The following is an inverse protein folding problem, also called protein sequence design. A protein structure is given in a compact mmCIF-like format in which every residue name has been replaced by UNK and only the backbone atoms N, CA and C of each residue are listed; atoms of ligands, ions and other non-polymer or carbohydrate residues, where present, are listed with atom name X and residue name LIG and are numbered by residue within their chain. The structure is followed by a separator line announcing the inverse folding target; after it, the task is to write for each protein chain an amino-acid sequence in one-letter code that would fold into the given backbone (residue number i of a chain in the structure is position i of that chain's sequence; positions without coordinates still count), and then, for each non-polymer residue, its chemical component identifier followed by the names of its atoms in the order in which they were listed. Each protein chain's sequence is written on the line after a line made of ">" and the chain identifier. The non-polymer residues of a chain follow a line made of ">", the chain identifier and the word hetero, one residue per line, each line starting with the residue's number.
data_IF_661708946684
#
_entry.id   IF_661708946684
#
_cell.length_a   1.000
_cell.length_b   1.000
_cell.length_c   1.000
_cell.angle_alpha   90.00
_cell.angle_beta   90.00
_cell.angle_gamma   90.00
#
_symmetry.space_group_name_H-M   'P 1'
#
loop_
_entity.id
_entity.type
_entity.pdbx_description
1 polymer ?
#
# COMPACT_ATOMS: atom_id res chain seq x y z
N UNK A 1 20.25 9.52 -1.02
CA UNK A 1 19.38 9.72 -0.30
C UNK A 1 19.34 7.48 -0.10
N UNK A 2 19.21 6.62 0.54
CA UNK A 2 19.55 5.27 0.34
C UNK A 2 18.51 5.19 -0.77
N UNK A 3 18.33 4.14 -1.54
CA UNK A 3 17.46 3.86 -2.58
C UNK A 3 16.11 3.03 -1.73
N UNK A 4 14.79 3.63 -2.00
CA UNK A 4 13.66 3.43 -1.44
C UNK A 4 13.64 1.81 -2.18
N UNK A 5 13.87 0.57 -0.91
CA UNK A 5 14.11 -0.83 -1.15
C UNK A 5 12.06 -1.19 -1.50
N UNK A 6 11.75 -1.79 -2.66
CA UNK A 6 10.44 -1.65 -2.86
C UNK A 6 10.02 -3.07 -2.40
N UNK A 7 9.44 -3.35 -0.66
CA UNK A 7 8.96 -4.79 -0.47
C UNK A 7 7.64 -5.16 -0.59
N UNK A 8 7.68 -5.98 -0.85
CA UNK A 8 6.45 -6.88 -1.88
C UNK A 8 5.91 -7.82 -1.17
N UNK A 9 4.49 -8.22 -0.53
CA UNK A 9 4.28 -9.28 0.22
C UNK A 9 3.13 -9.98 -0.41
N UNK A 10 3.52 -11.62 -1.38
CA UNK A 10 2.87 -12.06 -2.10
C UNK A 10 2.70 -13.20 -1.22
N UNK A 11 2.22 -13.50 0.19
CA UNK A 11 1.54 -14.56 0.74
C UNK A 11 0.42 -14.12 1.42
N UNK A 12 -0.49 -13.00 1.33
CA UNK A 12 -1.68 -12.53 1.33
C UNK A 12 -2.06 -11.57 2.89
N UNK A 13 -0.56 -11.22 3.47
CA UNK A 13 -0.34 -10.30 4.66
C UNK A 13 0.30 -11.54 5.67
N UNK A 14 0.58 -12.98 5.50
CA UNK A 14 1.50 -13.72 6.21
C UNK A 14 2.43 -13.32 7.01
N UNK A 15 3.34 -13.02 5.89
CA UNK A 15 5.02 -11.66 6.45
C UNK A 15 4.77 -10.63 6.48
N UNK A 16 3.75 -10.02 6.54
CA UNK A 16 3.12 -8.54 6.22
C UNK A 16 4.13 -7.75 7.06
N UNK A 17 4.18 -8.51 8.49
CA UNK A 17 4.46 -7.82 9.42
C UNK A 17 5.94 -7.53 10.29
N UNK A 18 6.30 -9.08 9.36
CA UNK A 18 8.25 -8.62 9.34
C UNK A 18 8.35 -8.28 8.29
N UNK A 19 7.94 -8.45 6.86
CA UNK A 19 8.42 -7.32 6.21
C UNK A 19 8.15 -5.91 6.57
N UNK A 20 7.10 -5.28 7.25
CA UNK A 20 7.11 -4.05 7.45
C UNK A 20 8.23 -3.63 8.34
N UNK A 21 8.31 -4.66 9.37
CA UNK A 21 9.88 -4.69 10.65
C UNK A 21 10.93 -4.25 10.15
N UNK A 22 11.07 -5.09 9.26
CA UNK A 22 12.63 -5.29 8.38
C UNK A 22 12.80 -4.28 7.64
N UNK A 23 11.67 -3.02 6.70
CA UNK A 23 11.82 -2.50 5.90
C UNK A 23 12.05 -0.88 6.59
N UNK A 24 11.00 -1.23 7.91
CA UNK A 24 11.17 0.50 8.39
C UNK A 24 12.59 0.20 9.74
N UNK A 25 12.95 -0.71 9.84
CA UNK A 25 14.32 -1.01 11.20
C UNK A 25 15.76 -0.34 9.79
N UNK A 26 15.46 -0.61 8.59
CA UNK A 26 16.38 -0.81 7.62
C UNK A 26 16.81 0.70 7.63
N UNK A 27 15.54 1.59 7.63
CA UNK A 27 15.50 3.22 7.35
C UNK A 27 16.80 3.99 8.39
N UNK A 28 17.14 4.67 7.75
CA UNK A 28 17.50 6.12 8.75
C UNK A 28 16.66 6.73 9.36
N UNK A 29 17.55 7.64 10.23
CA UNK A 29 16.45 8.57 11.15
C UNK A 29 15.72 9.53 9.58
N UNK A 30 14.47 9.68 9.88
CA UNK A 30 14.21 10.49 9.39
C UNK A 30 13.42 10.35 7.72
N UNK A 31 13.87 9.03 7.41
CA UNK A 31 13.21 7.87 6.32
C UNK A 31 11.93 7.56 6.13
N UNK A 32 11.31 7.53 5.11
CA UNK A 32 10.10 7.31 4.65
C UNK A 32 10.12 5.95 4.09
N UNK A 33 9.42 5.20 4.58
CA UNK A 33 8.78 4.10 4.04
C UNK A 33 7.31 4.18 3.18
N UNK A 34 6.74 3.57 2.05
CA UNK A 34 5.80 3.78 1.73
C UNK A 34 5.13 2.40 1.39
N UNK A 35 3.94 1.96 2.12
CA UNK A 35 3.15 0.56 2.49
C UNK A 35 1.92 0.53 1.18
N UNK A 36 1.98 -0.26 0.18
CA UNK A 36 0.82 -0.43 -0.32
C UNK A 36 -0.21 -1.78 0.12
N UNK A 37 -1.82 -1.62 0.06
CA UNK A 37 -2.59 -2.71 0.11
C UNK A 37 -3.65 -2.49 -0.85
N UNK A 38 -4.42 -3.68 -0.85
CA UNK A 38 -5.59 -3.75 -1.63
C UNK A 38 -6.02 -4.82 -0.81
N UNK A 39 -5.89 -5.48 0.10
CA UNK A 39 -7.03 -6.40 1.08
C UNK A 39 -7.03 -5.84 2.00
N UNK A 40 -8.13 -6.02 2.67
CA UNK A 40 -8.02 -5.27 4.12
C UNK A 40 -7.76 -6.08 5.21
N UNK A 41 -7.19 -7.32 4.81
CA UNK A 41 -6.10 -7.70 6.23
C UNK A 41 -4.97 -7.22 6.21
N UNK A 42 -4.24 -6.84 5.23
CA UNK A 42 -3.24 -6.04 5.10
C UNK A 42 -3.33 -5.13 5.64
N UNK A 43 -4.54 -3.90 4.87
CA UNK A 43 -4.78 -2.49 5.53
C UNK A 43 -4.69 -2.53 7.30
N UNK A 44 -5.48 -3.45 7.72
CA UNK A 44 -5.55 -3.54 9.31
C UNK A 44 -4.05 -4.01 10.03
N UNK A 45 -3.12 -4.60 9.31
CA UNK A 45 -1.57 -5.14 9.91
C UNK A 45 -1.43 -3.65 9.87
N UNK A 46 -1.11 -3.48 8.65
CA UNK A 46 -0.82 -1.40 8.55
C UNK A 46 -1.07 -0.76 9.31
N UNK A 47 -2.22 -0.23 9.65
CA UNK A 47 -2.74 0.64 10.22
C UNK A 47 -2.22 0.46 11.90
N UNK A 48 -2.04 -1.31 12.89
CA UNK A 48 -1.87 -1.48 13.75
C UNK A 48 -0.35 -1.48 14.07
N UNK A 49 0.74 -0.86 13.13
CA UNK A 49 2.06 -1.03 12.75
C UNK A 49 2.50 -0.38 13.44
N UNK A 50 2.47 0.68 13.30
CA UNK A 50 3.60 2.06 14.30
C UNK A 50 2.47 3.23 13.55
N UNK A 51 1.25 3.47 14.84
CA UNK A 51 0.42 4.47 14.50
C UNK A 51 1.01 5.85 14.58
N UNK A 52 2.25 6.07 15.91
CA UNK A 52 3.06 7.65 16.41
C UNK A 52 3.91 7.79 14.84
N UNK A 53 4.05 6.47 14.17
CA UNK A 53 5.11 6.99 12.88
C UNK A 53 4.39 7.29 11.41
N UNK A 54 3.17 7.14 11.66
CA UNK A 54 2.19 7.09 10.42
C UNK A 54 1.97 8.55 10.00
N UNK A 55 2.46 8.87 8.88
CA UNK A 55 2.12 10.58 8.77
C UNK A 55 0.99 10.42 8.17
N UNK A 56 0.64 9.70 7.40
CA UNK A 56 -0.78 9.70 6.66
C UNK A 56 -0.64 8.46 5.93
N UNK A 57 -2.17 8.27 5.25
CA UNK A 57 -2.93 7.42 4.54
C UNK A 57 -3.67 7.85 3.26
N UNK A 58 -3.63 7.28 1.99
CA UNK A 58 -4.19 7.86 0.91
C UNK A 58 -5.02 6.91 0.16
N UNK A 59 -6.12 6.73 -0.34
CA UNK A 59 -6.62 5.84 -0.94
C UNK A 59 -6.79 6.36 -2.31
N UNK A 60 -6.42 5.81 -3.15
CA UNK A 60 -6.77 5.83 -4.65
C UNK A 60 -7.65 4.67 -5.33
N UNK A 61 -8.52 5.18 -6.49
CA UNK A 61 -9.34 4.62 -6.81
C UNK A 61 -9.15 4.69 -8.60
N UNK A 62 -8.83 3.64 -9.27
CA UNK A 62 -8.90 3.99 -11.19
C UNK A 62 -10.02 3.67 -11.36
N UNK A 63 -11.26 4.03 -12.26
CA UNK A 63 -12.04 3.22 -13.04
C UNK A 63 -11.52 3.72 -15.00
N UNK A 64 -11.71 2.68 -15.63
CA UNK A 64 -11.13 2.56 -17.25
C UNK A 64 -12.22 2.69 -17.90
N UNK A 65 -12.84 3.39 -18.62
CA UNK A 65 -13.55 2.99 -19.96
C UNK A 65 -13.18 1.33 -20.73
N UNK A 66 -14.27 1.13 -20.68
CA UNK A 66 -13.99 -0.33 -21.15
C UNK A 66 -15.56 -0.65 -21.99
N UNK A 67 -15.18 -0.91 -22.92
CA UNK A 67 -15.76 -1.36 -23.98
C UNK A 67 -17.07 -2.18 -23.88
N UNK A 68 -18.86 -2.17 -23.87
CA UNK A 68 -19.72 -3.04 -23.74
C UNK A 68 -19.96 -3.20 -25.23
N UNK A 69 -20.78 -4.43 -25.64
CA UNK A 69 -21.58 -4.74 -26.91
C UNK A 69 -21.85 -3.62 -27.48
N UNK A 70 -21.04 -3.13 -28.73
CA UNK A 70 -21.69 -2.09 -29.45
C UNK A 70 -20.63 -1.29 -29.18
N UNK A 71 -21.17 0.15 -29.05
CA UNK A 71 -20.95 1.43 -29.24
C UNK A 71 -20.74 1.75 -27.28
N UNK A 72 -20.99 1.21 -26.95
CA UNK A 72 -21.76 1.79 -25.63
C UNK A 72 -20.31 1.12 -24.42
N UNK A 73 -20.25 1.82 -23.65
CA UNK A 73 -18.46 2.10 -22.88
C UNK A 73 -19.08 2.21 -21.30
N UNK A 74 -18.41 1.73 -20.50
CA UNK A 74 -18.52 1.22 -18.68
C UNK A 74 -17.79 1.79 -18.37
N UNK A 75 -17.65 2.21 -17.15
CA UNK A 75 -16.30 2.68 -15.92
C UNK A 75 -16.04 1.51 -15.33
N UNK A 76 -15.08 0.72 -16.18
CA UNK A 76 -14.77 -0.70 -15.19
C UNK A 76 -13.61 -0.14 -13.79
N UNK A 77 -14.51 -0.21 -12.61
CA UNK A 77 -13.19 0.15 -11.38
C UNK A 77 -12.46 -1.04 -11.25
N UNK A 78 -11.13 -0.39 -10.99
CA UNK A 78 -10.04 -1.39 -10.88
C UNK A 78 -10.42 -1.45 -9.12
N UNK A 79 -9.23 -2.40 -8.55
CA UNK A 79 -9.12 -2.70 -6.82
C UNK A 79 -8.63 -1.39 -6.22
N UNK A 80 -9.02 -0.79 -5.78
CA UNK A 80 -9.06 0.15 -4.38
C UNK A 80 -7.24 0.20 -3.87
N UNK A 81 -6.38 0.97 -4.07
CA UNK A 81 -5.15 1.01 -3.79
C UNK A 81 -5.44 1.74 -2.97
N UNK A 82 -4.35 1.13 -1.52
CA UNK A 82 -4.64 2.34 0.03
C UNK A 82 -2.43 2.21 0.08
N UNK A 83 -2.56 3.52 -0.03
CA UNK A 83 -0.75 3.87 0.79
C UNK A 83 -0.93 4.28 1.64
N UNK A 84 0.18 3.64 2.52
CA UNK A 84 0.12 4.19 4.02
C UNK A 84 1.43 4.84 4.01
N UNK A 85 2.32 6.12 4.48
CA UNK A 85 3.36 6.51 4.77
C UNK A 85 3.76 6.86 6.10
N UNK A 86 5.01 6.22 6.80
CA UNK A 86 5.80 6.16 8.19
C UNK A 86 6.85 6.68 7.46
N UNK A 87 7.21 7.52 8.56
CA UNK A 87 8.48 8.41 9.15
C UNK A 87 9.35 7.60 10.34
N UNK A 88 10.37 7.36 9.73
CA UNK A 88 11.58 6.69 11.31
C UNK A 88 12.03 8.21 11.79
#
# INVERSE_FOLDING_TARGET
>A
MPPAGVLWDIDGGKRLAKILEAGFSALKTGGIMVVSAITLEALSKIADFKPEQLLETVQISIARATQLVGKYHFMKNENQITLSVFKK
#
